data_IF_212323448313
#
_entry.id   IF_212323448313
#
_cell.length_a   1.000
_cell.length_b   1.000
_cell.length_c   1.000
_cell.angle_alpha   90.00
_cell.angle_beta   90.00
_cell.angle_gamma   90.00
#
_symmetry.space_group_name_H-M   'P 1'
#
loop_
_entity.id
_entity.type
_entity.pdbx_description
1 polymer ?
#
# COMPACT_ATOMS: atom_id res chain seq x y z
N UNK A 1 -78.63 15.86 37.34
CA UNK A 1 -77.76 14.84 36.78
C UNK A 1 -77.25 15.44 35.56
N UNK A 2 -77.49 16.77 35.03
CA UNK A 2 -76.88 17.38 33.52
C UNK A 2 -76.00 18.60 34.44
N UNK A 3 -75.95 19.31 35.08
CA UNK A 3 -75.31 20.22 36.03
C UNK A 3 -73.93 20.09 36.67
N UNK A 4 -74.03 18.16 36.81
CA UNK A 4 -72.72 18.00 37.87
C UNK A 4 -71.85 17.46 37.07
N UNK A 5 -72.58 16.91 35.80
CA UNK A 5 -71.04 16.42 34.61
C UNK A 5 -70.59 17.54 33.49
N UNK A 6 -71.52 18.71 33.35
CA UNK A 6 -71.00 19.92 32.97
C UNK A 6 -69.97 20.81 33.59
N UNK A 7 -70.05 20.78 35.35
CA UNK A 7 -68.99 21.47 35.97
C UNK A 7 -67.96 20.26 36.19
N UNK A 8 -67.91 18.88 36.21
CA UNK A 8 -66.52 18.13 36.20
C UNK A 8 -66.01 18.57 34.65
N UNK A 9 -66.64 18.68 33.84
CA UNK A 9 -65.91 18.84 32.55
C UNK A 9 -65.08 20.01 32.11
N UNK A 10 -65.84 21.23 33.10
CA UNK A 10 -65.31 22.25 32.79
C UNK A 10 -63.76 22.37 34.12
N UNK A 11 -64.09 21.63 34.81
CA UNK A 11 -62.93 21.26 35.36
C UNK A 11 -61.66 21.05 34.55
N UNK A 12 -62.10 19.69 33.96
CA UNK A 12 -60.63 19.52 33.00
C UNK A 12 -60.59 20.09 31.77
N UNK A 13 -60.94 21.67 31.79
CA UNK A 13 -60.43 22.64 30.48
C UNK A 13 -60.05 23.83 30.89
N UNK A 14 -59.75 23.41 32.59
CA UNK A 14 -58.67 24.60 33.41
C UNK A 14 -57.43 24.41 32.43
N UNK A 15 -56.44 25.56 32.33
CA UNK A 15 -55.12 25.52 31.94
C UNK A 15 -54.54 24.63 32.48
N UNK A 16 -54.63 24.69 33.78
CA UNK A 16 -53.20 24.04 34.71
C UNK A 16 -53.29 22.06 33.92
N UNK A 17 -54.63 21.64 33.79
CA UNK A 17 -54.95 20.33 33.12
C UNK A 17 -54.47 20.26 31.77
N UNK A 18 -54.62 20.90 31.03
CA UNK A 18 -54.60 21.35 29.77
C UNK A 18 -52.71 21.37 29.81
N UNK A 19 -52.29 22.36 30.29
CA UNK A 19 -50.47 22.54 30.45
C UNK A 19 -50.08 19.99 31.06
N UNK A 20 -51.04 19.79 32.02
CA UNK A 20 -50.77 18.46 32.10
C UNK A 20 -50.87 17.80 31.05
N UNK A 21 -52.00 17.81 30.24
CA UNK A 21 -52.06 16.89 29.46
C UNK A 21 -51.19 16.80 28.22
N UNK A 22 -50.56 18.18 27.89
CA UNK A 22 -49.54 18.81 27.18
C UNK A 22 -48.10 17.59 27.30
N UNK A 23 -48.19 17.98 28.65
CA UNK A 23 -46.59 17.59 29.13
C UNK A 23 -46.46 16.07 29.40
N UNK A 24 -47.94 15.24 29.82
CA UNK A 24 -47.98 13.67 29.69
C UNK A 24 -47.61 13.42 28.40
N UNK A 25 -48.42 13.89 26.96
CA UNK A 25 -48.76 14.06 25.83
C UNK A 25 -47.05 13.73 25.00
N UNK A 26 -46.23 14.99 25.77
CA UNK A 26 -44.97 15.25 25.10
C UNK A 26 -44.24 14.18 25.86
N UNK A 27 -44.05 14.02 27.08
CA UNK A 27 -43.21 12.65 27.56
C UNK A 27 -43.49 11.24 26.76
N UNK A 28 -44.63 11.11 26.62
CA UNK A 28 -45.21 9.90 25.99
C UNK A 28 -44.57 9.57 24.50
N UNK A 29 -45.01 10.90 23.54
CA UNK A 29 -44.04 11.34 22.29
C UNK A 29 -42.17 10.45 22.49
N UNK A 30 -41.89 11.42 23.52
CA UNK A 30 -40.07 11.33 23.42
C UNK A 30 -40.51 9.67 23.75
N UNK A 31 -41.16 8.70 24.82
CA UNK A 31 -41.02 7.66 25.05
C UNK A 31 -40.76 6.92 23.74
N UNK A 32 -42.23 6.93 22.84
CA UNK A 32 -42.30 6.06 21.85
C UNK A 32 -40.99 6.50 20.95
N UNK A 33 -40.45 7.64 20.30
CA UNK A 33 -39.32 8.09 19.42
C UNK A 33 -38.56 7.27 20.23
N UNK A 34 -38.06 6.63 21.64
CA UNK A 34 -36.69 6.30 22.01
C UNK A 34 -36.90 4.96 21.51
N UNK A 35 -38.08 4.23 22.06
CA UNK A 35 -38.35 2.54 22.07
C UNK A 35 -37.97 2.20 20.25
N UNK A 36 -38.43 3.17 19.43
CA UNK A 36 -38.32 3.05 18.27
C UNK A 36 -37.15 3.15 17.68
N UNK A 37 -36.39 3.93 18.36
CA UNK A 37 -35.13 4.66 17.99
C UNK A 37 -34.17 3.06 18.10
N UNK A 38 -34.39 3.07 19.33
CA UNK A 38 -33.67 1.35 19.73
C UNK A 38 -33.95 0.36 18.51
N UNK A 39 -35.03 0.79 18.37
CA UNK A 39 -35.31 -1.05 17.92
C UNK A 39 -34.39 -0.94 16.09
N UNK A 40 -34.85 0.55 15.32
CA UNK A 40 -34.12 0.95 14.31
C UNK A 40 -32.41 1.17 14.29
N UNK A 41 -31.86 1.58 14.99
CA UNK A 41 -30.33 2.07 15.21
C UNK A 41 -29.84 0.67 16.00
N UNK A 42 -30.34 -0.73 16.66
CA UNK A 42 -29.89 -1.44 16.89
C UNK A 42 -30.31 -2.85 16.27
N UNK A 43 -30.23 -3.16 15.17
CA UNK A 43 -30.37 -3.99 13.97
C UNK A 43 -29.50 -5.16 14.87
N UNK A 44 -29.72 -6.14 15.49
CA UNK A 44 -29.25 -7.12 15.88
C UNK A 44 -28.75 -8.03 14.16
N UNK A 45 -27.69 -7.35 13.97
CA UNK A 45 -27.28 -8.24 13.02
C UNK A 45 -26.38 -9.51 12.81
N UNK A 46 -27.43 -10.52 12.36
CA UNK A 46 -27.34 -12.07 11.95
C UNK A 46 -26.28 -12.42 11.15
N UNK A 47 -24.95 -11.72 11.54
CA UNK A 47 -24.13 -11.89 10.45
C UNK A 47 -22.84 -12.84 10.88
N UNK A 48 -22.20 -13.15 9.67
CA UNK A 48 -20.83 -14.21 9.75
C UNK A 48 -20.02 -13.66 9.13
N UNK A 49 -18.61 -13.46 9.36
CA UNK A 49 -17.67 -12.94 8.44
C UNK A 49 -16.38 -14.03 8.41
N UNK A 50 -16.32 -14.40 7.47
CA UNK A 50 -15.39 -15.48 7.01
C UNK A 50 -14.10 -14.77 6.15
N UNK A 51 -13.02 -15.24 6.46
CA UNK A 51 -12.02 -14.74 6.07
C UNK A 51 -11.31 -15.93 4.82
N UNK A 52 -10.95 -15.99 3.99
CA UNK A 52 -10.57 -16.60 2.69
C UNK A 52 -9.03 -15.60 2.53
N UNK A 53 -8.17 -16.73 1.95
CA UNK A 53 -6.85 -16.35 1.27
C UNK A 53 -6.27 -17.27 -0.06
N UNK A 54 -5.87 -16.38 -0.47
CA UNK A 54 -5.83 -16.91 -2.04
C UNK A 54 -4.22 -16.39 -2.29
N UNK A 55 -2.81 -17.55 -2.63
CA UNK A 55 -1.79 -17.79 -2.71
C UNK A 55 -1.30 -18.53 -4.42
N UNK A 56 -0.84 -17.37 -5.07
CA UNK A 56 -0.47 -17.29 -6.44
C UNK A 56 1.18 -17.47 -6.33
N UNK A 57 1.82 -18.47 -7.18
CA UNK A 57 3.69 -18.34 -6.94
C UNK A 57 3.94 -18.17 -8.03
N UNK A 58 4.91 -17.45 -8.37
CA UNK A 58 5.18 -17.27 -10.16
C UNK A 58 6.66 -16.68 -9.38
N UNK A 59 7.46 -16.58 -10.75
CA UNK A 59 8.93 -16.85 -11.12
C UNK A 59 9.35 -15.35 -11.44
N UNK A 60 9.74 -14.68 -10.67
CA UNK A 60 10.25 -12.68 -11.51
C UNK A 60 10.60 -13.43 -12.73
N UNK A 61 10.43 -11.74 -13.92
CA UNK A 61 10.99 -12.08 -14.78
C UNK A 61 11.54 -10.49 -15.43
N UNK A 62 11.41 -9.26 -14.34
CA UNK A 62 12.05 -8.33 -14.29
C UNK A 62 12.49 -8.22 -13.55
N UNK A 63 14.01 -7.38 -13.03
CA UNK A 63 14.82 -7.06 -12.26
C UNK A 63 14.72 -5.03 -12.66
N UNK A 64 14.51 -4.59 -10.90
CA UNK A 64 14.87 -3.65 -11.16
C UNK A 64 16.23 -3.26 -10.38
N UNK A 65 17.36 -2.53 -11.12
CA UNK A 65 18.42 -1.99 -10.47
C UNK A 65 18.76 -0.44 -10.56
N UNK A 66 18.12 -0.49 -8.77
CA UNK A 66 18.48 1.12 -8.57
C UNK A 66 19.74 1.70 -8.67
N UNK A 67 20.46 2.36 -9.14
CA UNK A 67 22.40 3.19 -9.00
C UNK A 67 21.75 4.58 -8.67
N UNK A 68 22.98 5.18 -9.06
CA UNK A 68 23.67 6.77 -8.36
C UNK A 68 24.66 7.00 -8.37
N UNK A 69 24.78 8.01 -8.81
CA UNK A 69 26.04 8.86 -8.81
C UNK A 69 25.76 10.00 -7.63
N UNK A 70 26.84 9.88 -7.03
CA UNK A 70 27.42 10.83 -5.90
C UNK A 70 28.79 11.81 -6.87
N UNK A 71 28.45 12.84 -6.43
CA UNK A 71 29.32 14.04 -6.60
C UNK A 71 29.82 14.82 -5.01
N UNK A 72 30.90 14.39 -4.56
CA UNK A 72 30.99 14.50 -3.17
C UNK A 72 31.04 16.37 -2.77
N UNK A 73 32.01 16.82 -3.46
CA UNK A 73 32.31 18.01 -3.99
C UNK A 73 33.25 18.83 -4.90
N UNK A 74 32.21 19.52 -5.36
CA UNK A 74 32.66 20.62 -6.33
C UNK A 74 32.82 21.94 -6.10
N UNK A 75 33.95 22.45 -7.03
CA UNK A 75 33.92 24.48 -6.53
C UNK A 75 32.96 24.54 -6.72
N UNK A 76 31.84 24.74 -7.36
CA UNK A 76 30.85 25.61 -8.09
C UNK A 76 29.82 24.45 -8.30
N UNK A 77 28.31 24.92 -8.03
CA UNK A 77 27.24 24.23 -8.55
C UNK A 77 26.91 23.43 -9.83
N UNK A 78 27.57 24.48 -10.69
CA UNK A 78 27.55 24.31 -12.58
C UNK A 78 28.66 23.46 -12.54
N UNK A 79 29.57 23.42 -11.80
CA UNK A 79 31.08 21.98 -11.64
C UNK A 79 30.25 20.93 -11.39
N UNK A 80 29.34 21.04 -10.32
CA UNK A 80 28.79 19.52 -9.21
C UNK A 80 28.07 18.67 -10.88
N UNK A 81 27.22 19.66 -11.48
CA UNK A 81 26.31 19.61 -12.17
C UNK A 81 26.45 18.90 -13.38
N UNK A 82 27.35 19.67 -13.89
CA UNK A 82 27.94 19.13 -15.44
C UNK A 82 28.95 17.71 -15.33
N UNK A 83 29.84 17.42 -14.11
CA UNK A 83 30.32 16.09 -13.39
C UNK A 83 29.51 15.31 -13.48
N UNK A 84 28.41 15.60 -12.34
CA UNK A 84 26.98 14.50 -12.34
C UNK A 84 26.65 14.17 -13.93
N UNK A 85 25.89 14.61 -14.82
CA UNK A 85 25.56 14.59 -15.86
C UNK A 85 26.70 13.97 -17.17
N UNK A 86 27.59 14.05 -16.82
CA UNK A 86 28.64 13.50 -17.60
C UNK A 86 28.79 12.12 -17.09
N UNK A 87 28.70 11.65 -15.66
CA UNK A 87 28.88 10.30 -15.22
C UNK A 87 27.46 9.60 -15.64
N UNK A 88 26.50 10.57 -15.52
CA UNK A 88 25.26 9.88 -15.88
C UNK A 88 24.95 9.31 -17.25
N UNK A 89 25.55 10.09 -18.20
CA UNK A 89 25.55 10.51 -19.82
C UNK A 89 26.72 8.54 -20.19
N UNK A 90 27.51 8.67 -18.83
CA UNK A 90 28.45 7.61 -19.35
C UNK A 90 27.80 5.97 -18.94
N UNK A 91 27.03 6.01 -17.95
CA UNK A 91 26.43 5.10 -17.30
C UNK A 91 25.22 4.57 -18.25
N UNK A 92 24.14 6.05 -18.93
CA UNK A 92 23.28 5.52 -20.12
C UNK A 92 23.57 4.91 -20.66
N UNK A 93 25.08 5.35 -21.49
CA UNK A 93 25.63 5.15 -22.92
C UNK A 93 26.14 3.36 -22.99
N UNK A 94 26.75 3.05 -21.43
CA UNK A 94 27.47 1.94 -21.18
C UNK A 94 26.58 0.50 -21.15
N UNK A 95 25.05 1.42 -20.88
CA UNK A 95 24.36 0.09 -20.41
C UNK A 95 23.59 -0.19 -22.32
N UNK A 96 23.45 0.53 -23.15
CA UNK A 96 23.08 0.41 -24.75
C UNK A 96 23.77 -1.24 -24.92
N UNK A 97 25.17 -1.40 -24.77
CA UNK A 97 25.25 -2.40 -25.26
C UNK A 97 25.07 -3.79 -24.32
N UNK A 98 23.83 -3.59 -23.48
CA UNK A 98 23.09 -4.26 -22.93
C UNK A 98 21.85 -4.46 -23.62
N UNK A 99 21.42 -3.84 -24.56
CA UNK A 99 20.47 -3.76 -25.31
C UNK A 99 18.72 -3.35 -24.01
N UNK A 100 19.12 -2.58 -22.84
CA UNK A 100 18.47 -1.72 -22.50
C UNK A 100 18.31 -0.33 -22.81
N UNK A 101 16.75 -0.79 -23.08
CA UNK A 101 16.24 0.51 -24.06
C UNK A 101 16.37 2.14 -22.95
N UNK A 102 16.11 3.41 -23.54
CA UNK A 102 16.26 4.32 -22.91
C UNK A 102 14.98 4.54 -21.97
N UNK A 103 13.75 3.98 -22.86
CA UNK A 103 12.23 3.70 -21.90
C UNK A 103 12.24 2.98 -20.71
N UNK A 104 13.68 2.39 -20.44
CA UNK A 104 13.50 1.44 -19.29
C UNK A 104 14.51 1.89 -18.37
N UNK A 105 15.19 3.03 -18.53
CA UNK A 105 15.96 4.01 -17.52
C UNK A 105 15.28 5.15 -17.16
N UNK A 106 14.97 5.45 -15.79
CA UNK A 106 13.89 6.28 -15.23
C UNK A 106 14.99 6.77 -14.00
N UNK A 107 14.84 8.66 -13.70
CA UNK A 107 15.63 9.39 -13.30
C UNK A 107 14.52 9.00 -11.73
N UNK A 108 15.26 8.77 -11.10
CA UNK A 108 14.37 8.69 -9.26
C UNK A 108 14.25 10.43 -8.86
N UNK A 109 15.83 10.81 -8.11
CA UNK A 109 16.02 11.53 -7.39
C UNK A 109 17.44 11.89 -8.20
N UNK A 110 17.19 13.59 -8.23
CA UNK A 110 18.52 14.62 -8.53
C UNK A 110 18.53 15.75 -7.26
N UNK A 111 19.42 15.72 -7.20
CA UNK A 111 19.21 16.84 -5.95
C UNK A 111 20.72 17.84 -6.25
N UNK A 112 21.46 18.83 -5.40
CA UNK A 112 22.13 19.51 -5.69
C UNK A 112 21.91 20.79 -4.26
N UNK A 113 23.03 20.59 -3.55
CA UNK A 113 23.24 20.93 -2.32
C UNK A 113 24.44 21.38 -2.01
N UNK A 114 24.56 22.94 -1.63
CA UNK A 114 26.35 23.25 -0.90
C UNK A 114 26.37 22.60 0.38
N UNK A 115 27.57 22.26 0.38
CA UNK A 115 28.43 21.44 1.40
C UNK A 115 29.42 22.65 2.16
N UNK A 116 29.93 22.73 3.67
CA UNK A 116 29.37 23.66 4.28
C UNK A 116 31.07 22.66 5.28
N UNK A 117 31.86 23.31 5.40
CA UNK A 117 33.09 23.11 6.18
C UNK A 117 32.93 23.81 7.68
N UNK A 118 33.19 23.44 8.55
CA UNK A 118 32.58 23.57 10.21
C UNK A 118 33.60 23.92 10.61
N UNK A 119 34.36 25.46 11.08
CA UNK A 119 35.88 25.65 12.02
C UNK A 119 35.25 26.53 12.77
N UNK A 120 35.80 26.62 14.16
CA UNK A 120 35.65 27.82 15.18
C UNK A 120 34.16 28.00 15.40
N UNK A 121 33.31 27.18 15.35
CA UNK A 121 31.50 27.37 15.12
C UNK A 121 30.82 28.83 13.87
N UNK A 122 32.04 28.80 12.73
CA UNK A 122 31.43 29.14 12.00
C UNK A 122 31.04 28.30 10.50
N UNK A 123 30.28 28.04 9.79
CA UNK A 123 29.89 27.45 8.62
C UNK A 123 30.38 28.57 7.65
N UNK A 124 30.87 27.73 6.94
CA UNK A 124 31.43 28.60 5.38
C UNK A 124 31.74 27.27 4.23
N UNK A 125 30.81 28.20 3.25
CA UNK A 125 30.19 27.46 2.07
C UNK A 125 31.84 26.66 1.52
N UNK A 126 31.81 25.31 1.29
CA UNK A 126 33.09 24.59 1.36
C UNK A 126 32.73 24.00 -0.38
N UNK A 127 31.86 23.98 -0.93
CA UNK A 127 31.79 23.25 -2.42
C UNK A 127 30.00 22.71 -2.51
N UNK A 128 29.98 21.84 -3.55
CA UNK A 128 28.58 21.73 -4.08
C UNK A 128 28.70 20.27 -4.11
N UNK A 129 27.51 19.71 -3.51
CA UNK A 129 27.52 18.15 -3.76
C UNK A 129 26.40 17.66 -4.89
N UNK A 130 26.41 16.96 -5.73
CA UNK A 130 24.80 16.64 -6.42
C UNK A 130 24.78 15.40 -6.57
N UNK A 131 23.31 14.48 -6.80
CA UNK A 131 23.14 13.13 -6.32
C UNK A 131 22.25 12.66 -7.54
N UNK A 132 22.27 11.78 -8.29
CA UNK A 132 20.73 11.46 -9.22
C UNK A 132 20.84 9.87 -9.11
N UNK A 133 19.93 9.31 -8.59
CA UNK A 133 20.09 7.71 -8.46
C UNK A 133 18.51 7.53 -9.94
N UNK A 134 19.40 6.77 -10.52
CA UNK A 134 18.11 5.40 -11.81
C UNK A 134 17.72 4.58 -11.18
N UNK A 135 16.88 4.17 -11.70
CA UNK A 135 15.95 3.31 -11.74
C UNK A 135 16.12 2.23 -13.13
N UNK A 136 16.64 1.45 -13.22
CA UNK A 136 17.11 0.38 -14.84
C UNK A 136 16.24 -0.68 -14.52
N UNK A 137 15.23 -0.86 -15.46
CA UNK A 137 14.41 -1.93 -15.51
C UNK A 137 14.89 -3.21 -16.44
N UNK A 138 15.38 -4.41 -16.72
CA UNK A 138 15.81 -5.48 -16.41
C UNK A 138 14.50 -6.32 -16.98
N UNK A 139 14.32 -6.59 -18.48
CA UNK A 139 12.81 -7.51 -18.48
C UNK A 139 13.67 -8.99 -19.01
N UNK A 140 13.14 -9.82 -19.25
CA UNK A 140 13.50 -11.18 -19.72
C UNK A 140 14.85 -12.21 -18.69
N UNK A 141 14.52 -11.44 -17.63
CA UNK A 141 15.81 -11.74 -16.48
C UNK A 141 15.94 -13.98 -16.61
N UNK A 142 14.51 -14.33 -16.60
CA UNK A 142 13.96 -15.81 -16.53
C UNK A 142 15.38 -16.43 -17.72
N UNK A 143 15.42 -15.64 -18.93
CA UNK A 143 15.92 -16.52 -19.87
C UNK A 143 17.72 -15.74 -19.67
N UNK A 144 17.89 -14.28 -19.33
CA UNK A 144 19.37 -14.11 -19.40
C UNK A 144 19.20 -13.38 -18.22
N UNK A 145 19.34 -13.92 -16.94
CA UNK A 145 20.07 -13.91 -15.85
C UNK A 145 20.79 -12.99 -15.20
N UNK A 146 21.86 -13.36 -16.71
CA UNK A 146 23.20 -12.69 -16.01
C UNK A 146 23.11 -11.00 -16.89
N UNK A 147 22.56 -10.93 -17.29
CA UNK A 147 22.05 -9.31 -17.97
C UNK A 147 21.85 -8.11 -16.24
N UNK A 148 21.13 -8.85 -15.79
CA UNK A 148 21.09 -8.10 -14.44
C UNK A 148 22.33 -7.74 -13.23
N UNK A 149 23.63 -8.66 -13.67
CA UNK A 149 25.08 -8.40 -12.65
C UNK A 149 25.75 -7.56 -13.84
N UNK A 150 25.44 -7.72 -15.35
CA UNK A 150 26.59 -6.90 -16.23
C UNK A 150 25.61 -5.63 -16.26
N UNK A 151 24.52 -5.46 -16.02
CA UNK A 151 24.08 -3.62 -15.90
C UNK A 151 24.89 -3.22 -14.62
N UNK A 152 24.93 -3.85 -13.70
CA UNK A 152 25.42 -3.39 -12.35
C UNK A 152 27.42 -3.11 -12.70
N UNK A 153 27.88 -4.18 -13.51
CA UNK A 153 28.94 -4.33 -13.29
C UNK A 153 29.82 -3.09 -14.80
N UNK A 154 28.36 -3.02 -15.55
CA UNK A 154 29.11 -1.70 -16.61
C UNK A 154 28.68 -0.11 -15.91
N UNK A 155 27.88 -0.13 -14.96
CA UNK A 155 27.01 1.42 -14.24
C UNK A 155 28.70 1.20 -13.56
N UNK A 156 29.04 0.66 -12.81
CA UNK A 156 30.05 0.85 -11.72
C UNK A 156 31.54 0.91 -12.74
N UNK A 157 31.67 0.31 -13.79
CA UNK A 157 32.86 0.41 -15.28
C UNK A 157 32.68 2.24 -15.19
N UNK A 158 31.53 2.68 -15.27
CA UNK A 158 30.83 3.98 -16.08
C UNK A 158 30.86 5.39 -14.74
N UNK A 159 31.58 4.42 -13.63
CA UNK A 159 31.67 5.43 -12.19
C UNK A 159 29.89 5.52 -11.85
N UNK A 160 29.51 4.75 -11.90
CA UNK A 160 27.86 4.65 -11.14
C UNK A 160 29.10 4.43 -8.98
N UNK A 161 28.59 5.27 -8.37
CA UNK A 161 29.33 4.87 -6.86
C UNK A 161 28.12 4.57 -5.80
N UNK A 162 27.00 4.76 -6.18
CA UNK A 162 26.02 4.16 -5.06
C UNK A 162 25.44 2.45 -6.15
N UNK A 163 25.44 2.00 -5.18
CA UNK A 163 24.16 0.53 -5.96
C UNK A 163 23.24 0.47 -4.43
N UNK A 164 22.20 1.09 -4.87
CA UNK A 164 20.63 1.31 -4.03
C UNK A 164 20.32 -0.09 -3.48
N UNK A 165 20.13 -0.97 -4.66
CA UNK A 165 19.63 -1.94 -4.64
C UNK A 165 18.85 -2.52 -5.57
N UNK A 166 18.59 -4.07 -5.78
CA UNK A 166 17.81 -4.73 -7.01
C UNK A 166 16.86 -5.48 -6.24
N UNK A 167 15.44 -5.27 -7.02
CA UNK A 167 14.30 -5.46 -6.36
C UNK A 167 13.85 -6.48 -8.16
N UNK A 168 13.24 -7.46 -7.73
CA UNK A 168 12.68 -8.44 -8.97
C UNK A 168 11.17 -8.11 -8.49
N UNK A 169 10.32 -8.70 -9.72
CA UNK A 169 9.29 -8.63 -9.65
C UNK A 169 8.74 -8.62 -11.15
N UNK A 170 7.75 -9.29 -11.49
CA UNK A 170 7.05 -10.06 -12.77
C UNK A 170 5.95 -9.10 -13.75
N UNK A 171 6.18 -9.04 -14.94
CA UNK A 171 5.16 -8.54 -16.02
C UNK A 171 4.02 -8.37 -15.58
N UNK A 172 3.41 -9.71 -14.85
CA UNK A 172 2.11 -10.02 -14.74
C UNK A 172 1.10 -9.46 -13.91
N UNK A 173 1.55 -8.80 -12.69
CA UNK A 173 1.19 -8.63 -11.48
C UNK A 173 -0.23 -8.83 -11.53
N UNK A 174 -0.99 -7.86 -12.14
CA UNK A 174 -2.06 -7.49 -11.97
C UNK A 174 -2.80 -8.68 -12.63
N UNK A 175 -2.82 -9.75 -13.23
CA UNK A 175 -3.21 -10.48 -13.45
C UNK A 175 -2.71 -11.83 -12.04
N UNK A 176 -1.88 -11.82 -11.89
CA UNK A 176 -1.60 -12.94 -10.49
C UNK A 176 -2.16 -12.41 -9.38
N UNK A 177 -2.84 -11.21 -9.21
CA UNK A 177 -3.51 -10.55 -8.01
C UNK A 177 -4.81 -10.83 -8.51
N UNK A 178 -5.19 -10.97 -9.17
CA UNK A 178 -6.70 -11.57 -9.87
C UNK A 178 -7.01 -12.51 -9.75
N UNK A 179 -6.11 -13.61 -10.30
CA UNK A 179 -6.20 -15.20 -9.61
C UNK A 179 -6.00 -15.14 -7.92
N UNK A 180 -4.65 -14.60 -7.39
CA UNK A 180 -4.82 -14.69 -6.02
C UNK A 180 -6.66 -14.36 -5.20
N UNK A 181 -7.32 -13.51 -5.68
CA UNK A 181 -8.57 -12.67 -5.10
C UNK A 181 -9.41 -13.78 -5.46
N UNK A 182 -9.62 -14.78 -6.90
CA UNK A 182 -10.58 -15.43 -6.67
C UNK A 182 -10.31 -16.71 -6.32
N UNK A 183 -9.12 -17.15 -6.03
CA UNK A 183 -8.48 -18.17 -5.03
C UNK A 183 -9.19 -18.09 -3.71
N UNK A 184 -8.77 -16.51 -2.93
CA UNK A 184 -9.30 -16.40 -1.59
C UNK A 184 -10.85 -16.19 -1.90
N UNK A 185 -11.06 -15.77 -2.72
CA UNK A 185 -13.17 -15.77 -2.67
C UNK A 185 -13.76 -17.64 -2.42
N UNK A 186 -13.18 -18.21 -3.40
CA UNK A 186 -13.34 -19.83 -3.54
C UNK A 186 -13.01 -20.33 -2.15
N UNK A 187 -11.97 -19.83 -1.54
CA UNK A 187 -11.32 -20.29 -0.11
C UNK A 187 -12.43 -19.78 1.14
N UNK A 188 -12.88 -18.73 1.22
CA UNK A 188 -13.80 -17.73 1.95
C UNK A 188 -15.33 -18.93 1.87
N UNK A 189 -15.85 -18.88 0.66
CA UNK A 189 -16.83 -19.60 0.41
C UNK A 189 -16.83 -21.15 0.50
N UNK A 190 -15.72 -21.59 0.93
CA UNK A 190 -15.49 -23.19 1.02
C UNK A 190 -15.51 -23.36 2.95
N UNK A 191 -14.80 -22.66 3.09
CA UNK A 191 -14.92 -22.75 4.68
C UNK A 191 -15.85 -21.81 5.43
N UNK A 192 -16.73 -20.72 4.85
CA UNK A 192 -18.03 -20.45 5.28
C UNK A 192 -19.05 -21.49 5.02
N UNK A 193 -19.06 -22.58 4.05
CA UNK A 193 -20.30 -23.65 3.36
C UNK A 193 -19.77 -24.64 4.87
N UNK A 194 -18.63 -25.10 5.26
CA UNK A 194 -17.94 -26.18 6.16
C UNK A 194 -18.19 -25.38 7.59
N UNK A 195 -18.13 -23.83 7.80
CA UNK A 195 -18.55 -23.69 9.35
C UNK A 195 -19.80 -23.55 9.45
N UNK A 196 -20.60 -22.81 8.73
CA UNK A 196 -22.26 -22.79 9.04
C UNK A 196 -22.77 -24.78 9.03
N UNK A 197 -22.82 -25.02 8.19
CA UNK A 197 -23.11 -26.71 8.55
C UNK A 197 -22.61 -27.09 9.86
N UNK A 198 -21.35 -27.12 10.29
CA UNK A 198 -20.97 -27.23 11.55
C UNK A 198 -21.82 -26.79 12.95
N UNK A 199 -21.88 -25.25 12.30
CA UNK A 199 -22.58 -24.60 13.37
C UNK A 199 -24.26 -25.00 13.50
N UNK A 200 -25.02 -25.47 12.54
CA UNK A 200 -26.09 -25.92 12.35
C UNK A 200 -27.06 -24.43 11.97
N UNK A 201 -26.09 -23.40 11.07
CA UNK A 201 -26.87 -22.15 10.38
C UNK A 201 -27.18 -22.24 8.74
N UNK A 202 -27.97 -21.53 8.38
CA UNK A 202 -28.26 -21.51 7.02
C UNK A 202 -27.15 -19.82 7.02
N UNK A 203 -26.37 -20.25 5.61
CA UNK A 203 -26.04 -18.58 4.92
C UNK A 203 -27.34 -18.22 3.72
N UNK A 204 -27.09 -17.06 4.11
CA UNK A 204 -27.92 -16.36 2.93
C UNK A 204 -26.73 -15.79 1.72
N UNK A 205 -27.60 -14.34 1.25
CA UNK A 205 -26.65 -13.48 0.64
C UNK A 205 -25.67 -13.19 1.07
N UNK A 206 -24.57 -13.06 0.07
CA UNK A 206 -23.04 -12.14 0.40
C UNK A 206 -23.14 -10.61 0.94
N UNK A 207 -23.32 -9.79 2.26
CA UNK A 207 -23.39 -8.68 2.17
C UNK A 207 -22.69 -7.89 1.54
N UNK A 208 -21.48 -8.06 2.22
CA UNK A 208 -20.46 -7.10 2.01
C UNK A 208 -18.86 -8.23 2.25
N UNK A 209 -18.52 -7.36 1.44
CA UNK A 209 -17.11 -7.73 1.33
C UNK A 209 -15.51 -6.92 1.49
N UNK A 210 -14.96 -7.33 1.37
CA UNK A 210 -13.46 -6.75 1.52
C UNK A 210 -12.68 -7.34 1.04
N UNK A 211 -11.36 -6.86 0.74
CA UNK A 211 -10.19 -7.39 -0.23
C UNK A 211 -8.78 -6.72 0.72
N UNK A 212 -7.71 -7.17 0.89
CA UNK A 212 -6.06 -7.10 1.73
C UNK A 212 -5.33 -7.93 0.71
N UNK A 213 -4.11 -6.99 0.54
CA UNK A 213 -3.27 -7.33 -0.42
C UNK A 213 -2.34 -8.29 0.70
N UNK A 214 -2.21 -9.22 0.98
CA UNK A 214 -0.91 -9.51 2.67
C UNK A 214 0.51 -9.47 1.46
N UNK A 215 0.75 -9.53 0.71
CA UNK A 215 1.77 -9.58 -0.10
C UNK A 215 1.71 -9.72 -1.44
N UNK A 216 3.10 -9.10 -2.05
CA UNK A 216 2.94 -8.51 -3.69
C UNK A 216 4.10 -7.89 -4.04
N UNK A 217 4.44 -7.63 -5.37
CA UNK A 217 6.24 -7.03 -5.29
C UNK A 217 5.85 -5.63 -5.63
N UNK A 218 4.65 -4.96 -5.62
CA UNK A 218 4.65 -3.94 -5.82
C UNK A 218 3.65 -3.09 -4.73
N UNK A 219 3.65 -3.73 -3.52
CA UNK A 219 3.45 -3.63 -2.55
C UNK A 219 4.54 -2.62 -1.95
N UNK A 220 4.67 -1.29 -2.05
CA UNK A 220 6.05 -0.93 -1.18
C UNK A 220 6.01 -1.00 0.31
N UNK A 221 7.43 -1.63 0.63
CA UNK A 221 7.33 -2.02 2.01
C UNK A 221 7.97 -0.62 2.61
N UNK A 222 6.69 0.77 2.59
CA UNK A 222 6.52 1.92 3.55
C UNK A 222 7.21 1.85 4.96
N UNK A 223 7.60 0.54 5.70
CA UNK A 223 7.74 0.30 6.69
C UNK A 223 9.14 -0.74 6.81
N UNK A 224 10.11 0.04 6.91
CA UNK A 224 11.55 -0.71 7.65
C UNK A 224 12.39 -1.88 7.18
N UNK A 225 12.89 -1.97 6.28
CA UNK A 225 14.18 -2.82 5.98
C UNK A 225 15.04 -2.60 5.30
N UNK A 226 15.96 -1.96 5.92
CA UNK A 226 17.39 -2.18 5.61
C UNK A 226 18.25 -3.17 5.37
N UNK A 227 17.59 -3.91 4.71
CA UNK A 227 18.10 -5.02 3.65
C UNK A 227 18.54 -5.13 1.75
N UNK A 228 19.05 -3.99 1.68
CA UNK A 228 20.12 -3.38 0.78
C UNK A 228 21.31 -3.03 1.77
N UNK A 229 22.18 -4.17 1.78
CA UNK A 229 23.41 -3.68 1.92
C UNK A 229 23.92 -3.29 0.94
N UNK A 230 24.54 -2.11 1.36
CA UNK A 230 25.22 -1.11 0.53
C UNK A 230 26.46 -1.57 0.33
N UNK A 231 25.83 -2.47 -0.71
CA UNK A 231 27.46 -3.30 -1.55
C UNK A 231 28.46 -2.08 -2.10
N UNK A 232 29.16 -1.96 -0.86
CA UNK A 232 30.56 -1.01 -1.25
C UNK A 232 31.15 -2.01 -2.89
N UNK A 233 31.27 -1.11 -3.79
CA UNK A 233 31.90 -1.94 -4.78
C UNK A 233 33.72 -2.56 -4.69
N UNK A 234 33.74 -3.70 -3.31
CA UNK A 234 34.88 -4.25 -3.07
C UNK A 234 34.68 -5.56 -4.67
N UNK A 235 35.66 -4.94 -5.84
CA UNK A 235 35.94 -5.56 -6.89
C UNK A 235 35.50 -7.32 -6.85
N UNK A 236 34.49 -7.75 -7.14
CA UNK A 236 34.40 -9.45 -7.24
C UNK A 236 32.98 -9.93 -7.24
N UNK A 237 32.16 -9.37 -6.42
CA UNK A 237 31.15 -10.41 -6.16
C UNK A 237 29.58 -9.62 -6.63
N UNK A 238 29.25 -9.92 -7.93
CA UNK A 238 28.15 -9.68 -8.37
C UNK A 238 26.76 -10.03 -7.39
N UNK A 239 25.77 -9.57 -7.87
CA UNK A 239 24.76 -9.44 -7.34
C UNK A 239 23.96 -11.11 -7.80
N UNK A 240 23.56 -11.52 -6.92
CA UNK A 240 23.16 -13.04 -7.38
C UNK A 240 21.26 -13.07 -7.55
N UNK A 241 21.00 -13.26 -8.64
CA UNK A 241 20.19 -13.25 -9.04
C UNK A 241 19.15 -14.40 -8.28
N UNK A 242 18.01 -13.95 -7.45
CA UNK A 242 17.18 -14.61 -6.59
C UNK A 242 16.96 -15.86 -7.34
N UNK A 243 17.36 -17.33 -6.88
CA UNK A 243 16.75 -18.47 -7.36
C UNK A 243 15.60 -18.73 -6.52
N UNK A 244 14.55 -18.85 -7.01
CA UNK A 244 12.95 -19.03 -6.59
C UNK A 244 12.20 -18.59 -6.78
N UNK A 245 10.83 -18.64 -6.41
CA UNK A 245 9.09 -18.58 -6.76
C UNK A 245 9.00 -17.30 -5.89
N UNK A 246 8.32 -16.58 -5.99
CA UNK A 246 7.52 -15.55 -4.78
C UNK A 246 6.00 -15.78 -5.04
N UNK A 247 5.65 -15.08 -4.06
CA UNK A 247 3.94 -15.11 -3.59
C UNK A 247 3.74 -14.22 -3.81
N UNK A 248 2.11 -13.74 -4.75
CA UNK A 248 0.89 -13.05 -4.32
C UNK A 248 0.22 -13.73 -3.16
N UNK A 249 -0.21 -13.29 -2.12
CA UNK A 249 -0.80 -13.86 -1.27
C UNK A 249 -1.80 -12.58 -0.82
N UNK A 250 -3.30 -12.84 -1.09
CA UNK A 250 -4.38 -11.75 -1.31
C UNK A 250 -5.50 -12.08 0.00
N UNK A 251 -6.36 -11.69 0.96
CA UNK A 251 -6.78 -12.04 1.52
C UNK A 251 -8.83 -11.08 1.10
N UNK A 252 -9.54 -12.14 1.15
CA UNK A 252 -10.75 -11.53 0.82
C UNK A 252 -11.79 -12.06 1.92
N UNK A 253 -11.92 -11.31 2.88
CA UNK A 253 -13.31 -11.59 4.00
C UNK A 253 -14.71 -11.01 3.17
N UNK A 254 -15.42 -12.51 3.59
CA UNK A 254 -17.09 -12.08 3.08
C UNK A 254 -17.37 -12.35 4.35
N UNK A 255 -19.13 -11.42 4.30
CA UNK A 255 -19.68 -11.19 5.09
C UNK A 255 -21.22 -11.95 4.51
N UNK A 256 -22.05 -12.59 5.32
CA UNK A 256 -23.31 -13.20 4.92
C UNK A 256 -24.45 -12.78 6.26
N UNK A 257 -25.27 -12.85 5.64
CA UNK A 257 -26.79 -12.88 6.91
C UNK A 257 -26.90 -14.69 6.85
N UNK A 258 -27.17 -14.79 8.18
CA UNK A 258 -27.57 -15.99 8.91
C UNK A 258 -29.29 -15.87 9.11
N UNK A 259 -29.40 -17.34 8.52
CA UNK A 259 -31.02 -17.80 8.49
C UNK A 259 -31.35 -18.86 9.74
#
# INVERSE_FOLDING_TARGET
MNEEIKSKTRQFLEPKYLLALVLVLAVTAVAIVSILRDRIVNVQQNQVSITGQGKVSYQPDIATVTLGVQIDRASTADSALQQLNEKVARIISSLDALSIKKEDIQTQTYTLNPQYDYKDNVSTVAGYGANQKLTIKVSDIINKPEVVSQVVAQAGSAQANQVVGIEFTVSSVNDLKQQARILAIQDAKSKSGGLAKAAGVKLGKVENWYENVLQSPDMNSSNGGYGGSDVAMNKGIAPQVPSGTQDIIVEVGLTYDVK
#
